data_IF_669217823177
#
_entry.id   IF_669217823177
#
_cell.length_a   1.000
_cell.length_b   1.000
_cell.length_c   1.000
_cell.angle_alpha   90.00
_cell.angle_beta   90.00
_cell.angle_gamma   90.00
#
_symmetry.space_group_name_H-M   'P 1'
#
loop_
_entity.id
_entity.type
_entity.pdbx_description
1 polymer ?
#
# COMPACT_ATOMS: atom_id res chain seq x y z
N UNK A 1 25.19 7.18 -19.33
CA UNK A 1 25.53 7.14 -18.08
C UNK A 1 24.75 7.36 -17.15
N UNK A 2 22.97 7.01 -17.19
CA UNK A 2 22.02 7.81 -16.18
C UNK A 2 21.88 7.62 -15.01
N UNK A 3 22.48 8.87 -14.25
CA UNK A 3 22.42 8.44 -12.31
C UNK A 3 21.25 8.15 -11.92
N UNK A 4 20.17 7.19 -11.30
CA UNK A 4 19.64 7.34 -11.26
C UNK A 4 19.49 8.12 -9.71
N UNK A 5 18.66 9.51 -9.60
CA UNK A 5 18.34 9.89 -8.22
C UNK A 5 18.73 9.13 -7.10
N UNK A 6 19.45 9.05 -5.96
CA UNK A 6 19.63 8.71 -4.57
C UNK A 6 17.98 9.22 -3.84
N UNK A 7 17.79 8.09 -3.32
CA UNK A 7 16.51 8.16 -3.01
C UNK A 7 17.13 8.41 -1.27
N UNK A 8 17.45 9.59 -0.91
CA UNK A 8 18.15 9.73 0.32
C UNK A 8 16.86 9.77 1.12
N UNK A 9 17.36 8.74 2.20
CA UNK A 9 16.46 8.57 3.09
C UNK A 9 16.56 9.38 4.60
N UNK A 10 16.02 10.24 4.07
CA UNK A 10 16.33 11.72 5.56
C UNK A 10 16.03 10.80 7.10
N UNK A 11 17.25 11.16 7.62
CA UNK A 11 16.98 10.23 8.73
C UNK A 11 16.31 10.83 10.23
N UNK A 12 15.44 10.56 10.70
CA UNK A 12 14.49 11.40 11.67
C UNK A 12 15.17 12.10 12.65
N UNK A 13 16.69 12.23 12.74
CA UNK A 13 17.79 13.22 13.40
C UNK A 13 18.12 14.24 12.56
N UNK A 14 18.32 14.34 11.01
CA UNK A 14 18.29 15.21 10.12
C UNK A 14 16.93 16.36 9.76
N UNK A 15 15.82 15.83 9.98
CA UNK A 15 14.69 16.19 10.12
C UNK A 15 14.08 16.90 11.12
N UNK A 16 14.52 16.53 12.33
CA UNK A 16 14.39 17.09 13.51
C UNK A 16 15.08 18.45 13.95
N UNK A 17 16.12 18.43 13.43
CA UNK A 17 17.80 19.60 13.54
C UNK A 17 17.29 20.57 12.70
N UNK A 18 16.57 20.25 11.34
CA UNK A 18 16.25 21.55 10.61
C UNK A 18 14.82 22.24 11.03
N UNK A 19 14.06 21.41 11.50
CA UNK A 19 12.50 21.67 11.48
C UNK A 19 12.66 22.73 13.18
N UNK A 20 13.44 22.57 14.11
CA UNK A 20 13.08 22.45 15.73
C UNK A 20 14.39 23.32 16.05
N UNK A 21 15.80 23.45 15.24
CA UNK A 21 17.00 23.59 16.18
C UNK A 21 17.37 22.26 17.19
N UNK A 22 18.70 23.05 18.16
CA UNK A 22 19.15 21.94 18.73
C UNK A 22 18.57 21.17 20.04
N UNK A 23 17.15 21.34 20.31
CA UNK A 23 16.58 20.64 21.57
C UNK A 23 15.96 19.45 20.56
N UNK A 24 16.24 18.65 20.30
CA UNK A 24 16.22 17.25 19.38
C UNK A 24 15.37 16.49 20.86
N UNK A 25 15.50 16.65 21.79
CA UNK A 25 15.06 16.30 23.35
C UNK A 25 13.93 16.53 23.48
N UNK A 26 13.11 17.52 22.54
CA UNK A 26 12.02 17.75 22.72
C UNK A 26 10.48 17.24 22.49
N UNK A 27 11.13 16.57 21.12
CA UNK A 27 10.12 16.29 19.92
C UNK A 27 9.44 14.91 20.21
N UNK A 28 9.07 14.28 21.54
CA UNK A 28 8.48 13.50 22.23
C UNK A 28 7.94 13.51 23.61
N UNK A 29 8.16 15.09 24.11
CA UNK A 29 8.11 15.41 25.76
C UNK A 29 7.15 14.69 26.00
N UNK A 30 5.95 14.75 25.32
CA UNK A 30 4.42 15.01 26.12
C UNK A 30 3.70 13.75 25.44
N UNK A 31 4.24 12.68 24.88
CA UNK A 31 4.07 11.55 24.24
C UNK A 31 2.80 11.37 22.91
N UNK A 32 3.01 12.89 22.03
CA UNK A 32 2.05 12.78 21.23
C UNK A 32 2.65 12.34 19.79
N UNK A 33 3.77 12.27 19.21
CA UNK A 33 4.38 12.22 18.80
C UNK A 33 4.04 10.27 18.83
N UNK A 34 4.79 9.30 19.77
CA UNK A 34 4.77 8.45 19.72
C UNK A 34 3.22 7.88 19.09
N UNK A 35 2.42 8.49 20.14
CA UNK A 35 0.62 8.18 19.83
C UNK A 35 0.51 8.45 18.51
N UNK A 36 0.48 9.46 17.53
CA UNK A 36 0.55 9.50 16.03
C UNK A 36 1.32 8.42 15.11
N UNK A 37 2.26 7.96 15.74
CA UNK A 37 3.35 7.35 14.85
C UNK A 37 2.38 5.21 14.74
N UNK A 38 1.91 5.00 16.54
CA UNK A 38 1.03 4.15 16.69
C UNK A 38 0.02 3.76 16.08
N UNK A 39 -0.48 4.96 15.82
CA UNK A 39 -2.02 5.31 15.27
C UNK A 39 -1.93 4.96 13.61
N UNK A 40 -0.69 5.91 13.39
CA UNK A 40 -0.13 5.60 11.69
C UNK A 40 -0.01 4.32 11.37
N UNK A 41 0.79 3.64 12.04
CA UNK A 41 0.78 1.97 12.12
C UNK A 41 -0.26 1.29 11.90
N UNK A 42 -1.35 1.87 12.99
CA UNK A 42 -2.79 0.89 12.90
C UNK A 42 -3.68 0.92 11.11
N UNK A 43 -3.18 2.60 10.97
CA UNK A 43 -4.04 3.12 9.52
C UNK A 43 -3.31 2.28 8.42
N UNK A 44 -1.72 1.52 8.59
CA UNK A 44 -1.21 1.20 7.32
C UNK A 44 -1.15 -0.32 7.31
N UNK A 45 -1.66 -0.44 8.44
CA UNK A 45 -2.30 -2.14 8.87
C UNK A 45 -3.66 -2.04 8.11
N UNK A 46 -4.87 -1.51 8.47
CA UNK A 46 -5.87 -1.80 7.73
C UNK A 46 -5.18 -1.29 6.21
N UNK A 47 -4.64 -0.45 5.65
CA UNK A 47 -4.54 -0.33 3.91
C UNK A 47 -4.10 -1.56 3.89
N UNK A 48 -3.06 -2.11 4.15
CA UNK A 48 -2.48 -2.83 3.55
C UNK A 48 -3.74 -4.54 3.52
N UNK A 49 -4.40 -4.24 4.61
CA UNK A 49 -5.10 -5.64 4.54
C UNK A 49 -6.32 -5.45 3.73
N UNK A 50 -6.88 -3.91 3.39
CA UNK A 50 -7.94 -3.69 2.36
C UNK A 50 -7.67 -4.00 1.14
N UNK A 51 -6.29 -3.55 0.99
CA UNK A 51 -5.83 -4.15 -0.70
C UNK A 51 -5.33 -5.38 -0.64
N UNK A 52 -5.58 -5.97 0.53
CA UNK A 52 -4.80 -7.45 0.23
C UNK A 52 -6.50 -8.36 -0.36
N UNK A 53 -7.61 -7.80 0.32
CA UNK A 53 -8.98 -8.32 0.05
C UNK A 53 -9.19 -7.95 -1.18
N UNK A 54 -9.21 -6.62 -1.89
CA UNK A 54 -9.36 -6.42 -3.31
C UNK A 54 -8.77 -6.68 -4.24
N UNK A 55 -7.33 -7.41 -3.89
CA UNK A 55 -6.76 -7.76 -4.73
C UNK A 55 -6.89 -9.26 -5.14
N UNK A 56 -7.32 -9.81 -4.09
CA UNK A 56 -8.02 -11.51 -3.76
C UNK A 56 -9.56 -11.23 -4.82
N UNK A 57 -10.48 -10.48 -4.13
CA UNK A 57 -11.64 -10.04 -4.91
C UNK A 57 -11.73 -9.85 -6.31
N UNK A 58 -10.90 -9.20 -6.69
CA UNK A 58 -10.37 -8.73 -8.39
C UNK A 58 -9.59 -10.13 -8.99
N UNK A 59 -8.82 -10.81 -8.46
CA UNK A 59 -8.34 -12.07 -9.33
C UNK A 59 -9.04 -13.56 -9.27
N UNK A 60 -10.10 -13.09 -7.63
CA UNK A 60 -11.63 -14.21 -8.24
C UNK A 60 -12.93 -14.50 -9.37
N UNK A 61 -12.80 -13.13 -9.29
CA UNK A 61 -13.77 -11.93 -10.06
C UNK A 61 -13.43 -12.66 -11.94
N UNK A 62 -12.24 -11.82 -11.81
CA UNK A 62 -11.55 -12.09 -13.48
C UNK A 62 -11.54 -14.18 -13.80
N UNK A 63 -11.25 -14.74 -12.87
CA UNK A 63 -11.23 -16.01 -13.07
C UNK A 63 -12.47 -16.49 -13.39
N UNK A 64 -13.14 -16.16 -12.42
CA UNK A 64 -15.16 -16.86 -12.89
C UNK A 64 -15.40 -15.88 -14.29
N UNK A 65 -14.98 -14.82 -14.35
CA UNK A 65 -15.50 -14.48 -15.53
C UNK A 65 -14.68 -14.60 -17.04
N UNK A 66 -13.64 -15.26 -17.07
CA UNK A 66 -12.74 -16.35 -17.82
C UNK A 66 -13.45 -17.25 -18.02
N UNK A 67 -13.58 -18.11 -17.10
CA UNK A 67 -14.30 -19.65 -17.21
C UNK A 67 -15.77 -19.79 -18.06
N UNK A 68 -16.61 -18.33 -17.64
CA UNK A 68 -18.05 -18.15 -17.64
C UNK A 68 -17.87 -17.77 -19.82
N UNK A 69 -16.85 -16.91 -19.94
CA UNK A 69 -17.10 -16.67 -21.33
C UNK A 69 -16.12 -17.93 -22.42
N UNK A 70 -15.58 -18.59 -21.54
CA UNK A 70 -15.05 -19.91 -21.86
C UNK A 70 -16.12 -20.74 -22.23
N UNK A 71 -16.91 -21.08 -21.27
CA UNK A 71 -18.54 -21.95 -21.55
C UNK A 71 -19.10 -21.20 -22.54
N UNK A 72 -19.22 -20.44 -22.38
CA UNK A 72 -20.32 -19.35 -23.49
C UNK A 72 -20.02 -19.72 -25.12
N UNK A 73 -18.74 -19.25 -24.99
CA UNK A 73 -18.01 -20.27 -26.40
C UNK A 73 -18.18 -21.39 -26.81
N UNK A 74 -17.88 -22.52 -25.64
CA UNK A 74 -18.24 -23.55 -26.17
C UNK A 74 -19.44 -24.12 -26.83
N UNK A 75 -20.50 -23.15 -25.86
CA UNK A 75 -22.00 -23.44 -26.32
C UNK A 75 -22.01 -23.03 -27.41
N UNK A 76 -21.61 -21.82 -27.67
CA UNK A 76 -21.52 -21.26 -29.21
C UNK A 76 -21.01 -21.89 -29.96
N UNK A 77 -20.27 -22.36 -30.26
CA UNK A 77 -19.69 -23.28 -31.09
C UNK A 77 -20.16 -24.74 -31.36
N UNK A 78 -21.37 -25.59 -30.13
CA UNK A 78 -21.87 -25.98 -30.48
C UNK A 78 -23.35 -25.89 -31.36
N UNK A 79 -23.97 -24.97 -30.83
CA UNK A 79 -24.92 -24.20 -32.21
C UNK A 79 -24.90 -23.98 -33.16
N UNK A 80 -23.39 -23.45 -33.85
CA UNK A 80 -23.27 -22.85 -34.79
C UNK A 80 -22.56 -24.03 -35.91
N UNK A 81 -22.90 -25.44 -35.06
CA UNK A 81 -22.39 -26.47 -36.15
C UNK A 81 -23.85 -27.65 -36.20
#
# INVERSE_FOLDING_TARGET
>A
MDGEPRQETVNLKSLASSNYGSDVDIINEDGELATAYEAQKGINRQLQEELTAEKKFYSEHITKTKAEIDRLREENEKYQK
#
